data_IF_408948731678
#
_entry.id   IF_408948731678
#
_cell.length_a   1.000
_cell.length_b   1.000
_cell.length_c   1.000
_cell.angle_alpha   90.00
_cell.angle_beta   90.00
_cell.angle_gamma   90.00
#
_symmetry.space_group_name_H-M   'P 1'
#
loop_
_entity.id
_entity.type
_entity.pdbx_description
1 polymer ?
#
# COMPACT_ATOMS: atom_id res chain seq x y z
N UNK A 1 -20.16 -28.41 -8.71
CA UNK A 1 -20.99 -27.34 -10.00
C UNK A 1 -20.80 -25.78 -9.36
N UNK A 2 -20.06 -25.25 -10.52
CA UNK A 2 -19.34 -24.26 -10.10
C UNK A 2 -20.99 -22.83 -9.95
N UNK A 3 -21.13 -22.42 -9.00
CA UNK A 3 -22.38 -21.58 -8.26
C UNK A 3 -22.66 -20.32 -10.01
N UNK A 4 -23.68 -19.84 -10.28
CA UNK A 4 -23.77 -18.79 -10.88
C UNK A 4 -23.80 -17.70 -10.81
N UNK A 5 -22.92 -17.17 -11.69
CA UNK A 5 -21.84 -16.30 -11.64
C UNK A 5 -23.06 -14.69 -11.06
N UNK A 6 -23.00 -14.10 -10.24
CA UNK A 6 -23.47 -13.19 -9.48
C UNK A 6 -23.49 -11.82 -10.48
N UNK A 7 -24.68 -11.70 -10.81
CA UNK A 7 -25.16 -10.52 -11.71
C UNK A 7 -23.93 -9.13 -11.50
N UNK A 8 -23.44 -8.72 -12.43
CA UNK A 8 -22.46 -7.12 -12.54
C UNK A 8 -22.92 -6.60 -11.53
N UNK A 9 -24.27 -5.90 -11.99
CA UNK A 9 -24.57 -4.39 -10.81
C UNK A 9 -24.72 -5.03 -9.32
N UNK A 10 -25.10 -6.65 -8.89
CA UNK A 10 -24.77 -6.79 -7.81
C UNK A 10 -23.76 -6.70 -6.71
N UNK A 11 -22.68 -7.47 -7.98
CA UNK A 11 -21.25 -7.14 -7.46
C UNK A 11 -20.70 -5.82 -7.33
N UNK A 12 -21.24 -5.10 -7.89
CA UNK A 12 -20.22 -3.44 -8.35
C UNK A 12 -21.44 -2.98 -6.79
N UNK A 13 -22.56 -3.13 -6.47
CA UNK A 13 -23.39 -3.01 -5.21
C UNK A 13 -22.48 -3.08 -4.01
N UNK A 14 -22.28 -4.38 -4.43
CA UNK A 14 -21.39 -4.82 -2.51
C UNK A 14 -20.50 -3.95 -2.71
N UNK A 15 -18.94 -4.12 -3.68
CA UNK A 15 -17.94 -3.49 -3.42
C UNK A 15 -18.00 -2.09 -3.33
N UNK A 16 -19.21 -1.09 -3.77
CA UNK A 16 -19.49 0.37 -2.99
C UNK A 16 -19.42 0.36 -1.90
N UNK A 17 -20.86 -1.02 -1.71
CA UNK A 17 -21.21 -0.80 0.00
C UNK A 17 -20.10 -0.89 0.73
N UNK A 18 -18.78 -2.05 0.44
CA UNK A 18 -17.92 -2.23 1.17
C UNK A 18 -17.02 -1.16 1.16
N UNK A 19 -16.93 -0.43 0.30
CA UNK A 19 -15.83 1.01 0.08
C UNK A 19 -16.65 1.72 0.95
N UNK A 20 -17.56 2.62 0.70
CA UNK A 20 -18.65 3.13 1.62
C UNK A 20 -18.77 2.81 3.79
N UNK A 21 -19.10 1.53 3.80
CA UNK A 21 -18.54 0.99 4.99
C UNK A 21 -16.92 0.95 5.98
N UNK A 22 -16.02 1.26 4.72
CA UNK A 22 -14.37 1.06 5.23
C UNK A 22 -14.25 2.51 4.91
N UNK A 23 -14.56 3.76 4.52
CA UNK A 23 -14.60 5.15 4.15
C UNK A 23 -15.54 5.50 5.69
N UNK A 24 -16.58 5.02 5.85
CA UNK A 24 -17.39 5.27 7.02
C UNK A 24 -16.85 5.30 8.36
N UNK A 25 -15.94 4.05 8.49
CA UNK A 25 -15.46 3.84 9.85
C UNK A 25 -14.26 4.62 9.76
N UNK A 26 -13.26 4.73 8.96
CA UNK A 26 -12.20 5.82 9.28
C UNK A 26 -12.76 7.02 9.37
N UNK A 27 -14.09 7.69 8.67
CA UNK A 27 -14.28 8.93 8.97
C UNK A 27 -14.54 8.98 10.37
N UNK A 28 -15.48 8.61 10.90
CA UNK A 28 -15.93 8.12 12.25
C UNK A 28 -14.94 8.94 13.62
N UNK A 29 -13.64 7.92 13.12
CA UNK A 29 -12.88 8.10 13.85
C UNK A 29 -11.83 9.06 13.76
N UNK A 30 -11.80 9.66 12.11
CA UNK A 30 -10.47 10.74 12.41
C UNK A 30 -11.17 12.06 12.13
N UNK A 31 -12.63 12.21 12.25
CA UNK A 31 -13.55 13.14 12.17
C UNK A 31 -13.86 13.58 14.10
N UNK A 32 -14.21 12.60 14.90
CA UNK A 32 -13.90 12.69 16.12
C UNK A 32 -12.94 12.65 16.46
N UNK A 33 -11.71 12.59 16.56
CA UNK A 33 -10.44 12.70 17.01
C UNK A 33 -10.35 14.58 16.92
N UNK A 34 -11.04 15.03 15.40
CA UNK A 34 -10.69 16.22 15.26
C UNK A 34 -11.61 17.30 16.94
N UNK A 35 -12.12 16.63 17.44
CA UNK A 35 -12.76 17.05 18.47
C UNK A 35 -11.92 17.46 19.22
N UNK A 36 -10.40 17.12 19.46
CA UNK A 36 -10.11 17.19 20.61
C UNK A 36 -8.74 18.25 20.20
N UNK A 37 -7.63 18.69 21.32
CA UNK A 37 -6.67 19.32 20.98
C UNK A 37 -5.55 18.59 20.18
N UNK A 38 -4.83 19.10 18.93
CA UNK A 38 -3.62 18.59 18.40
C UNK A 38 -2.82 17.83 18.89
N UNK A 39 -2.33 18.34 20.16
CA UNK A 39 -1.43 17.54 21.06
C UNK A 39 -1.78 16.39 21.65
N UNK A 40 -2.97 15.92 21.48
CA UNK A 40 -3.86 14.76 22.20
C UNK A 40 -4.11 13.96 21.34
N UNK A 41 -3.85 13.83 20.33
CA UNK A 41 -3.79 12.76 18.84
C UNK A 41 -2.90 12.76 17.97
N UNK A 42 -1.63 12.78 18.16
CA UNK A 42 -0.37 12.18 17.31
C UNK A 42 -0.24 10.79 16.81
N UNK A 43 -1.19 9.91 17.82
CA UNK A 43 -0.91 8.66 16.69
C UNK A 43 -1.76 7.81 16.76
N UNK A 44 -3.15 7.62 17.72
CA UNK A 44 -4.17 6.69 18.33
C UNK A 44 -5.22 7.25 17.27
N UNK A 45 -5.52 8.10 16.52
CA UNK A 45 -7.02 8.62 15.71
C UNK A 45 -6.48 7.64 14.11
N UNK A 46 -5.18 7.39 13.88
CA UNK A 46 -4.67 6.83 12.25
C UNK A 46 -4.31 5.17 12.83
N UNK A 47 -4.22 4.73 13.96
CA UNK A 47 -4.28 3.79 14.38
C UNK A 47 -5.46 3.04 14.45
N UNK A 48 -6.40 3.54 15.65
CA UNK A 48 -7.71 3.16 15.82
C UNK A 48 -8.46 3.36 14.66
N UNK A 49 -8.93 4.36 13.46
CA UNK A 49 -9.10 4.26 12.42
C UNK A 49 -8.72 3.14 11.69
N UNK A 50 -7.39 2.82 11.48
CA UNK A 50 -6.92 1.10 10.63
C UNK A 50 -7.58 -0.10 11.41
N UNK A 51 -7.75 0.06 12.74
CA UNK A 51 -8.41 -1.12 13.76
C UNK A 51 -9.96 -1.05 13.22
N UNK A 52 -10.44 0.12 13.14
CA UNK A 52 -12.04 0.22 12.30
C UNK A 52 -12.46 -0.15 11.19
N UNK A 53 -11.98 -0.07 10.03
CA UNK A 53 -11.43 0.06 9.00
C UNK A 53 -11.31 -1.65 9.27
N UNK A 54 -10.34 -2.38 9.25
CA UNK A 54 -9.84 -3.84 9.95
C UNK A 54 -11.54 -4.66 10.27
N UNK A 55 -12.47 -3.97 11.19
CA UNK A 55 -13.50 -4.27 11.95
C UNK A 55 -14.83 -4.13 11.11
N UNK A 56 -14.60 -3.37 10.41
CA UNK A 56 -15.74 -3.30 9.16
C UNK A 56 -15.89 -4.06 8.21
N UNK A 57 -14.40 -4.12 7.24
CA UNK A 57 -13.86 -5.28 6.67
C UNK A 57 -13.98 -6.31 6.57
N UNK A 58 -14.45 -7.00 8.30
CA UNK A 58 -14.57 -8.51 8.47
C UNK A 58 -15.89 -8.39 8.54
N UNK A 59 -16.68 -7.21 8.75
CA UNK A 59 -17.86 -7.60 8.93
C UNK A 59 -18.86 -7.27 7.89
N UNK A 60 -18.48 -6.58 6.58
CA UNK A 60 -18.37 -7.00 5.21
C UNK A 60 -18.35 -7.89 4.62
N UNK A 61 -17.27 -8.55 5.01
CA UNK A 61 -17.01 -10.03 4.41
C UNK A 61 -17.81 -11.11 4.82
N UNK A 62 -18.53 -10.67 6.05
CA UNK A 62 -19.22 -12.14 6.61
C UNK A 62 -20.39 -11.91 6.27
N UNK A 63 -21.04 -10.41 6.47
CA UNK A 63 -22.06 -9.91 6.43
C UNK A 63 -23.09 -9.89 4.95
N UNK A 64 -22.33 -9.60 4.31
CA UNK A 64 -22.91 -9.28 3.10
C UNK A 64 -21.88 -9.56 1.83
N UNK A 65 -20.82 -10.70 2.20
CA UNK A 65 -20.31 -11.37 1.08
C UNK A 65 -20.67 -12.65 1.48
N UNK A 66 -20.95 -13.22 2.78
CA UNK A 66 -21.16 -14.03 3.48
C UNK A 66 -19.68 -15.36 2.98
N UNK A 67 -18.76 -14.70 3.49
CA UNK A 67 -17.06 -15.11 3.24
C UNK A 67 -16.71 -15.46 4.43
N UNK A 68 -15.90 -15.89 4.94
CA UNK A 68 -15.19 -16.70 6.09
C UNK A 68 -14.87 -14.96 6.81
N UNK A 69 -14.08 -14.14 6.39
CA UNK A 69 -13.47 -12.99 6.27
C UNK A 69 -11.53 -13.30 6.96
N UNK A 70 -11.39 -14.45 6.22
CA UNK A 70 -10.17 -14.98 6.99
C UNK A 70 -8.81 -14.13 6.70
N UNK A 71 -9.19 -13.19 5.63
CA UNK A 71 -7.97 -12.21 5.65
C UNK A 71 -7.12 -11.47 6.67
N UNK A 72 -8.20 -11.40 7.68
CA UNK A 72 -7.44 -11.06 9.21
C UNK A 72 -6.94 -11.99 9.92
N UNK A 73 -6.98 -13.10 9.55
CA UNK A 73 -6.63 -14.30 10.40
C UNK A 73 -5.26 -14.37 10.99
N UNK A 74 -5.03 -14.58 12.31
CA UNK A 74 -3.70 -14.15 12.92
C UNK A 74 -2.97 -15.48 12.93
N UNK A 75 -3.51 -16.25 12.16
CA UNK A 75 -2.27 -17.56 12.17
C UNK A 75 -1.35 -16.97 11.17
N UNK A 76 0.12 -17.05 10.76
CA UNK A 76 1.24 -16.65 10.52
C UNK A 76 1.16 -14.98 10.40
N UNK A 77 0.49 -14.26 10.72
CA UNK A 77 0.73 -12.84 10.89
C UNK A 77 1.84 -12.24 11.25
N UNK A 78 2.41 -12.74 12.31
CA UNK A 78 3.57 -12.30 12.88
C UNK A 78 5.13 -12.58 11.58
N UNK A 79 4.80 -13.76 10.63
CA UNK A 79 5.61 -13.92 10.13
C UNK A 79 5.72 -12.88 8.28
N UNK A 80 3.92 -12.71 8.46
CA UNK A 80 3.99 -11.85 6.72
C UNK A 80 3.97 -10.30 7.28
N UNK A 81 3.53 -10.55 8.50
CA UNK A 81 4.67 -8.84 8.90
C UNK A 81 5.57 -8.68 8.94
N UNK A 82 6.69 -9.32 9.36
CA UNK A 82 7.88 -8.99 9.52
C UNK A 82 8.24 -9.13 8.09
N UNK A 83 8.32 -10.18 7.09
CA UNK A 83 8.62 -10.50 5.80
C UNK A 83 8.09 -9.30 4.86
N UNK A 84 7.06 -8.88 5.50
CA UNK A 84 6.14 -7.41 4.36
C UNK A 84 7.02 -6.87 4.33
N UNK A 85 7.29 -5.89 5.95
CA UNK A 85 7.94 -5.28 6.63
C UNK A 85 9.71 -4.70 6.02
N UNK A 86 9.84 -6.38 6.31
CA UNK A 86 11.65 -6.11 5.81
C UNK A 86 11.99 -6.19 4.23
N UNK A 87 10.76 -6.50 3.36
CA UNK A 87 10.79 -6.61 1.87
C UNK A 87 10.53 -5.32 1.54
N UNK A 88 9.27 -4.59 1.95
CA UNK A 88 9.40 -3.50 1.41
C UNK A 88 10.49 -2.03 2.02
N UNK A 89 11.01 -2.24 3.31
CA UNK A 89 11.91 -1.30 3.29
C UNK A 89 13.33 -1.82 2.47
N UNK A 90 13.68 -2.74 2.40
CA UNK A 90 14.78 -3.57 1.48
C UNK A 90 14.80 -2.99 -0.40
N UNK A 91 13.57 -3.13 -0.50
CA UNK A 91 13.58 -2.28 -2.07
C UNK A 91 13.13 -1.18 -1.69
N UNK A 92 12.90 -0.35 -0.86
CA UNK A 92 13.21 0.87 -1.27
C UNK A 92 15.00 1.13 -0.92
N UNK A 93 15.08 0.86 0.29
CA UNK A 93 16.50 0.87 0.53
C UNK A 93 17.81 0.81 -0.61
N UNK A 94 17.21 -0.28 -1.65
CA UNK A 94 17.85 -0.59 -2.61
C UNK A 94 17.93 0.35 -3.53
N UNK A 95 16.39 1.17 -4.11
CA UNK A 95 16.48 2.24 -4.95
C UNK A 95 17.15 3.41 -4.15
N UNK A 96 17.22 3.79 -3.03
CA UNK A 96 18.10 4.90 -3.13
C UNK A 96 19.38 4.46 -2.90
N UNK A 97 19.99 3.22 -2.60
CA UNK A 97 21.39 2.85 -3.04
C UNK A 97 21.58 2.81 -4.38
N UNK A 98 20.75 2.65 -5.01
CA UNK A 98 21.15 2.30 -6.45
C UNK A 98 21.27 3.89 -6.94
N UNK A 99 20.02 4.91 -6.55
CA UNK A 99 19.99 6.60 -6.67
C UNK A 99 21.62 7.22 -6.26
N UNK A 100 22.02 6.58 -5.08
CA UNK A 100 23.23 7.27 -4.48
C UNK A 100 24.33 6.97 -5.34
N UNK A 101 24.49 5.41 -5.51
CA UNK A 101 25.71 4.60 -6.29
C UNK A 101 25.44 5.52 -7.60
N UNK A 102 24.52 6.07 -8.62
CA UNK A 102 24.42 6.50 -9.24
C UNK A 102 24.97 8.08 -9.13
N UNK A 103 24.90 8.73 -7.99
CA UNK A 103 25.19 10.17 -7.37
C UNK A 103 24.11 11.00 -8.21
N UNK A 104 22.42 10.85 -8.35
CA UNK A 104 21.53 11.16 -7.88
C UNK A 104 20.27 11.45 -6.86
N UNK A 105 21.17 10.78 -5.83
CA UNK A 105 20.82 11.07 -4.59
C UNK A 105 21.50 11.55 -3.44
N UNK A 106 21.81 12.39 -2.94
CA UNK A 106 23.07 12.98 -2.00
C UNK A 106 22.00 13.41 -0.44
N UNK A 107 22.61 12.64 0.23
CA UNK A 107 22.47 12.62 1.82
C UNK A 107 22.43 13.70 2.47
N UNK A 108 21.49 14.66 3.15
CA UNK A 108 22.18 16.00 3.43
C UNK A 108 22.38 16.53 4.86
N UNK A 109 21.45 15.43 5.93
CA UNK A 109 21.55 15.46 7.19
C UNK A 109 20.59 14.57 8.39
N UNK A 110 20.14 14.95 9.03
CA UNK A 110 18.93 13.86 9.67
C UNK A 110 18.36 15.35 10.40
N UNK A 111 16.80 15.04 10.82
CA UNK A 111 16.50 15.67 11.84
C UNK A 111 15.71 15.28 12.96
N UNK A 112 15.92 16.11 14.10
CA UNK A 112 15.56 15.46 15.38
C UNK A 112 13.88 14.55 15.34
N UNK A 113 14.29 13.94 15.83
CA UNK A 113 12.67 12.93 16.21
C UNK A 113 11.67 14.04 17.09
N UNK A 114 10.72 14.01 16.59
CA UNK A 114 9.30 14.92 17.37
C UNK A 114 8.47 14.04 16.69
N UNK A 115 7.23 14.80 17.50
CA UNK A 115 5.61 13.97 17.64
C UNK A 115 5.36 14.38 16.02
N UNK A 116 5.97 15.02 15.08
CA UNK A 116 5.48 15.47 13.88
C UNK A 116 5.67 13.83 12.91
N UNK A 117 6.89 13.68 13.13
CA UNK A 117 7.56 12.36 12.75
C UNK A 117 6.77 10.83 13.09
N UNK A 118 6.07 10.92 14.48
CA UNK A 118 5.55 9.92 15.62
C UNK A 118 4.16 9.82 14.30
N UNK A 119 3.14 11.18 13.93
CA UNK A 119 1.97 11.55 13.18
C UNK A 119 2.20 10.86 12.21
N UNK A 120 3.54 10.96 11.02
CA UNK A 120 3.80 10.49 10.12
C UNK A 120 3.60 8.92 9.88
N UNK A 121 4.17 8.43 10.83
CA UNK A 121 4.58 7.25 10.94
C UNK A 121 2.95 6.50 11.06
N UNK A 122 2.08 6.87 11.85
CA UNK A 122 0.96 6.58 11.89
C UNK A 122 0.00 7.15 10.99
N UNK A 123 0.12 7.86 9.97
CA UNK A 123 -0.69 7.87 9.00
C UNK A 123 -0.09 7.35 7.70
N UNK A 124 1.19 6.36 7.68
CA UNK A 124 1.75 5.50 6.71
C UNK A 124 0.83 4.16 6.99
N UNK A 125 0.85 3.78 8.54
CA UNK A 125 -0.09 2.55 8.92
C UNK A 125 -1.78 2.87 7.98
N UNK A 126 -2.41 3.82 8.27
CA UNK A 126 -3.54 4.01 8.25
C UNK A 126 -3.75 3.86 6.33
N UNK A 127 -2.53 4.68 5.53
CA UNK A 127 -2.83 5.09 4.00
C UNK A 127 -2.89 3.12 3.66
N UNK A 128 -1.78 2.89 4.30
CA UNK A 128 -1.49 1.29 3.83
C UNK A 128 -2.59 0.28 4.40
N UNK A 129 -2.93 0.51 4.92
CA UNK A 129 -3.97 -0.23 5.79
C UNK A 129 -5.60 0.01 4.75
N UNK A 130 -5.88 1.24 4.17
CA UNK A 130 -6.73 1.89 3.74
C UNK A 130 -6.62 1.08 2.19
N UNK A 131 -5.86 1.26 1.66
CA UNK A 131 -5.33 1.14 0.61
C UNK A 131 -5.42 -0.39 0.29
N UNK A 132 -4.99 -1.00 1.01
CA UNK A 132 -4.73 -2.71 0.65
C UNK A 132 -6.18 -3.58 0.96
N UNK A 133 -6.96 -2.82 1.95
CA UNK A 133 -7.99 -3.64 2.38
C UNK A 133 -9.56 -2.95 1.38
N UNK A 134 -9.12 -1.93 0.63
CA UNK A 134 -9.86 -1.37 -0.33
C UNK A 134 -9.79 -1.33 -1.69
N UNK A 135 -8.72 -1.88 -1.99
CA UNK A 135 -7.98 -2.39 -3.66
C UNK A 135 -7.82 -4.31 -3.22
N UNK A 136 -7.65 -4.75 -2.36
CA UNK A 136 -6.98 -6.11 -2.00
C UNK A 136 -8.70 -7.08 -1.85
N UNK A 137 -8.51 -6.61 -0.72
CA UNK A 137 -9.83 -7.18 0.48
C UNK A 137 -11.45 -6.72 -0.43
N UNK A 138 -11.89 -5.94 -1.29
CA UNK A 138 -12.79 -5.64 -2.27
C UNK A 138 -12.70 -6.05 -2.98
N UNK A 139 -11.66 -4.86 -4.44
CA UNK A 139 -12.02 -4.49 -5.51
C UNK A 139 -11.23 -5.94 -6.22
N UNK A 140 -10.18 -6.28 -5.78
CA UNK A 140 -9.49 -7.03 -6.48
C UNK A 140 -10.35 -8.68 -6.18
N UNK A 141 -10.35 -9.04 -4.92
CA UNK A 141 -11.90 -10.05 -4.78
C UNK A 141 -13.19 -9.95 -5.53
N UNK A 142 -13.40 -8.94 -5.57
CA UNK A 142 -14.90 -8.54 -6.38
C UNK A 142 -14.62 -9.25 -7.74
N UNK A 143 -13.28 -9.07 -8.55
CA UNK A 143 -12.79 -8.88 -9.98
C UNK A 143 -12.29 -10.53 -9.95
N UNK A 144 -11.83 -10.94 -9.18
CA UNK A 144 -10.87 -12.58 -9.22
C UNK A 144 -12.10 -13.50 -9.50
N UNK A 145 -13.75 -13.33 -9.01
CA UNK A 145 -14.77 -14.36 -9.09
C UNK A 145 -15.11 -14.55 -10.57
N UNK A 146 -14.47 -13.00 -11.29
CA UNK A 146 -15.12 -12.97 -13.04
C UNK A 146 -14.02 -13.58 -13.48
N UNK A 147 -12.96 -13.06 -13.05
CA UNK A 147 -11.65 -12.65 -14.66
C UNK A 147 -10.37 -13.54 -13.86
N UNK A 148 -10.59 -14.69 -12.97
CA UNK A 148 -9.46 -15.64 -12.08
C UNK A 148 -8.75 -13.85 -11.75
N UNK A 149 -7.64 -15.31 -10.54
CA UNK A 149 -6.36 -14.26 -10.10
C UNK A 149 -5.97 -13.42 -10.40
N UNK A 150 -5.11 -14.02 -12.17
CA UNK A 150 -4.16 -13.34 -12.64
C UNK A 150 -5.08 -11.99 -12.98
N UNK A 151 -6.07 -12.24 -13.90
CA UNK A 151 -6.93 -10.60 -14.48
C UNK A 151 -7.06 -9.73 -13.30
N UNK A 152 -7.96 -10.33 -12.05
CA UNK A 152 -8.15 -9.71 -11.07
C UNK A 152 -6.77 -8.67 -10.45
N UNK A 153 -5.57 -9.61 -10.43
CA UNK A 153 -4.14 -8.87 -9.87
C UNK A 153 -3.86 -7.97 -10.94
N UNK A 154 -4.16 -7.70 -12.79
CA UNK A 154 -3.72 -6.73 -13.32
C UNK A 154 -4.49 -5.64 -13.28
N UNK A 155 -6.03 -6.20 -13.51
CA UNK A 155 -7.45 -5.09 -13.25
C UNK A 155 -7.27 -4.31 -12.44
N UNK A 156 -6.74 -4.78 -10.78
CA UNK A 156 -7.10 -3.98 -9.98
C UNK A 156 -6.06 -2.76 -9.83
N UNK A 157 -4.22 -3.80 -10.12
CA UNK A 157 -3.35 -2.83 -10.08
C UNK A 157 -3.60 -1.48 -11.16
N UNK A 158 -4.08 -1.95 -12.41
CA UNK A 158 -4.06 -0.80 -13.47
C UNK A 158 -5.18 0.21 -12.32
N UNK A 159 -6.36 -0.15 -11.94
CA UNK A 159 -6.84 0.64 -11.27
C UNK A 159 -6.12 1.27 -10.24
N UNK A 160 -5.80 0.93 -9.21
CA UNK A 160 -4.44 1.33 -8.44
C UNK A 160 -3.75 2.66 -8.49
N UNK A 161 -2.87 2.15 -10.13
CA UNK A 161 -2.30 3.20 -10.85
C UNK A 161 -2.90 4.56 -11.30
N UNK A 162 -4.30 4.38 -11.70
CA UNK A 162 -5.03 5.25 -12.31
C UNK A 162 -5.38 6.24 -11.22
N UNK A 163 -6.14 5.86 -9.50
CA UNK A 163 -6.55 6.12 -8.85
C UNK A 163 -5.28 7.34 -8.32
N UNK A 164 -4.04 7.01 -8.66
CA UNK A 164 -3.10 7.79 -8.48
C UNK A 164 -2.51 9.42 -9.34
N UNK A 165 -3.35 8.91 -10.14
CA UNK A 165 -2.89 10.03 -11.64
C UNK A 165 -3.18 11.60 -10.99
N UNK A 166 -4.20 11.56 -9.70
CA UNK A 166 -4.63 13.45 -9.90
C UNK A 166 -3.31 13.65 -8.83
N UNK A 167 -2.75 13.28 -7.98
CA UNK A 167 -1.29 13.56 -7.50
C UNK A 167 -0.38 14.31 -7.94
N UNK A 168 -0.15 15.19 -7.31
CA UNK A 168 1.04 15.75 -7.68
C UNK A 168 2.46 15.39 -8.28
N UNK A 169 2.75 15.95 -9.48
CA UNK A 169 3.63 15.46 -10.13
C UNK A 169 3.57 14.18 -10.60
N UNK A 170 2.51 13.40 -10.49
CA UNK A 170 2.37 12.65 -11.72
C UNK A 170 2.78 12.46 -12.98
N UNK A 171 3.28 11.84 -13.55
CA UNK A 171 3.83 11.12 -14.66
C UNK A 171 3.49 9.49 -15.01
N UNK A 172 3.51 9.48 -16.66
CA UNK A 172 3.29 8.64 -17.10
C UNK A 172 4.35 7.42 -16.55
N UNK A 173 5.36 7.56 -16.24
CA UNK A 173 6.16 6.61 -15.63
C UNK A 173 5.68 6.33 -13.97
N UNK A 174 5.84 7.15 -13.33
CA UNK A 174 4.96 7.28 -11.65
C UNK A 174 3.63 6.42 -12.18
N UNK A 175 2.98 6.43 -12.78
CA UNK A 175 1.74 5.66 -12.82
C UNK A 175 2.13 4.11 -13.61
N UNK A 176 2.93 4.12 -14.14
CA UNK A 176 3.45 2.57 -14.22
C UNK A 176 3.80 1.80 -13.16
N UNK A 177 4.86 2.88 -12.53
CA UNK A 177 5.59 2.58 -11.24
C UNK A 177 4.88 1.87 -10.00
N UNK A 178 3.72 2.84 -9.83
CA UNK A 178 2.31 2.53 -9.03
C UNK A 178 1.43 0.94 -9.44
N UNK A 179 1.18 1.35 -10.80
CA UNK A 179 0.67 -0.37 -11.33
C UNK A 179 1.49 -1.24 -10.59
N UNK A 180 2.97 -1.10 -10.88
CA UNK A 180 3.76 -1.61 -10.65
C UNK A 180 4.34 -2.76 -9.36
N UNK A 181 3.73 -1.43 -8.45
CA UNK A 181 3.35 -1.55 -6.69
C UNK A 181 2.36 -2.57 -6.67
N UNK A 182 0.76 -2.20 -7.20
CA UNK A 182 -0.48 -2.60 -7.25
C UNK A 182 -0.26 -4.17 -7.62
N UNK A 183 0.96 -4.48 -8.80
CA UNK A 183 0.53 -6.25 -8.72
C UNK A 183 1.67 -6.64 -8.24
N UNK A 184 2.63 -6.08 -7.72
CA UNK A 184 3.67 -6.63 -6.35
C UNK A 184 2.95 -6.96 -4.92
N UNK A 185 1.55 -5.96 -4.55
CA UNK A 185 0.60 -6.09 -3.22
C UNK A 185 -0.33 -7.22 -3.83
N UNK A 186 -0.34 -7.08 -4.86
CA UNK A 186 -1.83 -7.97 -5.18
C UNK A 186 -1.27 -9.76 -5.34
N UNK A 187 -0.16 -9.69 -5.42
CA UNK A 187 0.34 -10.80 -5.95
C UNK A 187 0.69 -11.42 -4.54
N UNK A 188 1.24 -10.72 -3.81
CA UNK A 188 1.28 -10.77 -2.46
C UNK A 188 0.11 -11.54 -1.77
N UNK A 189 -0.97 -10.66 -1.81
CA UNK A 189 -2.37 -11.18 -1.56
C UNK A 189 -3.03 -12.00 -1.53
N UNK A 190 -2.98 -12.88 -3.34
CA UNK A 190 -3.16 -13.84 -3.45
C UNK A 190 -2.48 -15.51 -3.70
N UNK A 191 -0.97 -14.64 -2.77
CA UNK A 191 0.00 -16.08 -2.48
C UNK A 191 -0.28 -16.18 -0.84
N UNK A 192 -1.04 -15.89 -0.22
CA UNK A 192 -1.31 -15.89 1.08
C UNK A 192 -2.65 -15.92 1.32
N UNK A 193 -3.79 -15.49 0.61
CA UNK A 193 -5.14 -14.87 0.59
C UNK A 193 -5.21 -14.03 2.05
N UNK A 194 -4.31 -13.81 2.38
CA UNK A 194 -4.17 -12.69 3.99
C UNK A 194 -4.13 -11.55 3.74
N UNK A 195 -4.38 -10.33 4.34
CA UNK A 195 -4.02 -8.76 3.52
C UNK A 195 -2.94 -8.30 4.83
N UNK A 196 -2.44 -9.38 5.42
CA UNK A 196 -0.71 -9.00 6.39
C UNK A 196 -0.12 -8.50 5.27
N UNK A 197 0.26 -9.81 4.49
CA UNK A 197 1.68 -9.37 4.01
C UNK A 197 1.82 -8.21 2.97
N UNK A 198 0.73 -8.27 2.01
CA UNK A 198 0.76 -6.97 1.23
C UNK A 198 0.28 -5.68 2.02
N UNK A 199 -0.11 -5.62 3.12
CA UNK A 199 -0.72 -4.33 3.76
C UNK A 199 1.42 -3.65 4.18
N UNK A 200 1.50 -5.04 5.12
CA UNK A 200 3.19 -4.90 5.73
C UNK A 200 4.42 -4.31 4.84
N UNK A 201 4.13 -5.22 3.26
CA UNK A 201 4.82 -4.60 2.27
C UNK A 201 4.66 -3.20 2.06
N UNK A 202 3.82 -2.85 1.49
CA UNK A 202 2.92 -1.58 1.60
C UNK A 202 3.65 -0.30 2.39
N UNK A 203 3.58 -1.22 3.62
CA UNK A 203 3.96 -0.51 5.28
C UNK A 203 5.51 -0.03 4.75
N UNK A 204 6.40 -0.92 4.96
CA UNK A 204 7.37 -0.90 4.66
C UNK A 204 8.29 -0.28 3.63
N UNK A 205 7.29 -0.09 2.73
CA UNK A 205 7.63 0.91 1.92
C UNK A 205 7.50 2.38 1.70
N UNK A 206 6.64 2.64 2.32
CA UNK A 206 6.27 4.15 2.54
C UNK A 206 6.82 4.44 3.89
N UNK A 207 6.92 3.85 5.09
CA UNK A 207 7.45 3.69 6.30
C UNK A 207 8.83 4.42 5.56
N UNK A 208 9.45 3.26 4.83
CA UNK A 208 11.08 3.92 4.70
C UNK A 208 11.48 4.96 3.63
N UNK A 209 10.62 4.85 2.92
CA UNK A 209 10.80 5.89 1.61
C UNK A 209 10.09 7.84 2.33
N UNK A 210 9.43 7.30 3.15
CA UNK A 210 8.81 8.87 3.67
C UNK A 210 9.17 8.89 4.83
N UNK A 211 9.29 7.66 5.91
CA UNK A 211 9.51 8.14 7.11
C UNK A 211 11.35 8.01 7.67
N UNK A 212 11.95 7.21 7.02
CA UNK A 212 13.44 7.01 7.32
C UNK A 212 13.73 8.12 5.89
N UNK A 213 13.76 8.19 4.83
CA UNK A 213 14.54 9.41 3.94
C UNK A 213 13.77 10.02 4.09
N UNK A 214 12.70 10.80 4.06
CA UNK A 214 11.71 11.89 4.16
C UNK A 214 11.59 12.32 3.07
N UNK A 215 11.71 11.21 1.73
CA UNK A 215 11.16 11.63 0.56
C UNK A 215 9.44 11.57 0.29
N UNK A 216 9.16 12.35 -0.83
CA UNK A 216 7.76 12.30 -0.99
C UNK A 216 7.27 10.87 -1.92
N UNK A 217 6.22 9.98 -1.11
CA UNK A 217 5.56 9.19 -1.31
C UNK A 217 4.33 9.52 -2.33
N UNK A 218 4.48 8.73 -3.28
CA UNK A 218 3.28 9.09 -4.20
C UNK A 218 2.70 10.16 -4.42
N UNK A 219 3.87 11.46 -4.64
CA UNK A 219 3.33 12.98 -4.70
C UNK A 219 3.07 13.70 -3.41
N UNK A 220 3.40 12.99 -2.43
CA UNK A 220 3.00 13.63 -1.16
C UNK A 220 3.77 13.44 0.10
N UNK A 221 3.63 14.71 0.67
CA UNK A 221 4.73 14.44 1.97
C UNK A 221 6.15 14.85 1.66
N UNK A 222 6.99 14.41 2.34
CA UNK A 222 8.54 14.71 2.01
C UNK A 222 9.03 15.31 3.22
N UNK A 223 8.82 15.93 4.44
CA UNK A 223 9.40 17.24 5.18
C UNK A 223 9.42 16.48 6.34
N UNK A 224 9.00 15.17 7.02
CA UNK A 224 9.41 15.38 8.47
C UNK A 224 10.17 13.68 9.06
N UNK A 225 10.21 12.97 8.14
CA UNK A 225 11.20 11.73 8.33
C UNK A 225 12.38 11.49 8.81
N UNK A 226 13.33 10.75 9.26
CA UNK A 226 14.78 10.55 9.77
C UNK A 226 15.96 11.42 9.20
N UNK A 227 15.83 10.82 8.09
CA UNK A 227 16.85 11.53 7.24
C UNK A 227 16.39 12.29 5.84
N UNK A 228 17.11 13.63 5.88
CA UNK A 228 16.45 14.75 4.65
C UNK A 228 17.86 14.42 3.43
N UNK A 229 17.60 14.30 1.89
CA UNK A 229 18.36 14.35 0.79
C UNK A 229 17.77 14.97 -0.03
N UNK A 230 18.47 14.79 -1.12
CA UNK A 230 18.70 16.36 -2.47
C UNK A 230 18.33 15.07 -3.34
N UNK A 231 17.79 14.78 -4.34
CA UNK A 231 17.32 14.17 -5.98
C UNK A 231 18.28 15.59 -7.08
N UNK A 232 19.20 14.35 -7.77
CA UNK A 232 20.14 15.28 -8.97
C UNK A 232 19.63 15.00 -9.75
N UNK A 233 19.10 15.22 -11.41
CA UNK A 233 19.32 14.77 -12.20
C UNK A 233 18.08 15.02 -13.34
N UNK A 234 17.96 14.52 -14.13
CA UNK A 234 16.68 13.99 -15.29
C UNK A 234 15.40 13.42 -14.77
N UNK A 235 14.25 14.12 -14.71
CA UNK A 235 12.74 13.54 -14.02
C UNK A 235 13.00 12.22 -14.63
N UNK A 236 13.32 11.17 -15.63
CA UNK A 236 13.10 9.90 -15.40
C UNK A 236 13.83 9.17 -14.57
N UNK A 237 15.00 9.55 -14.26
CA UNK A 237 15.96 9.05 -12.92
C UNK A 237 15.33 9.62 -11.18
N UNK A 238 14.93 10.88 -10.91
CA UNK A 238 14.55 11.32 -9.61
C UNK A 238 13.17 10.63 -9.27
N UNK A 239 12.44 11.07 -10.66
CA UNK A 239 10.91 11.15 -10.54
C UNK A 239 10.04 12.45 -9.96
N UNK A 240 11.00 13.52 -10.17
CA UNK A 240 10.59 15.37 -9.97
C UNK A 240 9.97 15.12 -8.92
N UNK A 241 8.39 15.71 -9.47
CA UNK A 241 7.72 16.45 -8.01
C UNK A 241 6.93 14.92 -7.45
N UNK A 242 6.81 13.72 -7.94
CA UNK A 242 6.23 12.66 -7.63
C UNK A 242 7.40 11.97 -6.25
N UNK A 243 8.25 12.50 -6.45
CA UNK A 243 9.72 11.90 -6.01
C UNK A 243 10.10 10.61 -6.44
N UNK A 244 11.18 9.49 -5.77
CA UNK A 244 11.56 8.46 -6.11
C UNK A 244 10.85 7.27 -6.96
N UNK A 245 9.68 7.06 -6.37
CA UNK A 245 8.66 6.52 -6.87
C UNK A 245 8.15 6.73 -8.17
N UNK A 246 8.83 7.49 -8.73
CA UNK A 246 8.31 7.96 -10.61
C UNK A 246 9.81 7.79 -10.98
N UNK A 247 10.63 7.16 -10.67
CA UNK A 247 12.18 6.72 -11.35
C UNK A 247 11.96 5.52 -11.94
N UNK A 248 12.70 5.14 -13.19
CA UNK A 248 12.74 4.40 -13.68
C UNK A 248 13.50 3.33 -13.04
N UNK A 249 14.42 3.64 -11.64
CA UNK A 249 15.13 2.81 -10.76
C UNK A 249 14.02 2.01 -10.06
N UNK A 250 12.84 2.76 -9.29
CA UNK A 250 11.86 1.87 -8.71
C UNK A 250 11.44 0.83 -9.93
N UNK A 251 11.05 1.56 -11.64
CA UNK A 251 10.51 0.76 -11.71
C UNK A 251 11.33 -0.73 -11.74
N UNK A 252 12.58 -0.80 -12.14
CA UNK A 252 13.54 -2.34 -12.37
C UNK A 252 13.46 -2.60 -11.20
N UNK A 253 13.11 -1.92 -9.72
CA UNK A 253 13.41 -2.37 -8.38
C UNK A 253 12.06 -3.07 -8.47
N UNK A 254 11.15 -2.58 -8.71
CA UNK A 254 9.87 -3.29 -8.28
C UNK A 254 9.16 -4.71 -8.85
N UNK A 255 9.80 -4.61 -10.38
CA UNK A 255 9.58 -5.34 -11.60
C UNK A 255 10.45 -7.22 -10.75
N UNK A 256 11.93 -6.56 -10.22
CA UNK A 256 12.59 -7.93 -9.66
C UNK A 256 12.20 -8.25 -8.58
N UNK A 257 11.67 -7.46 -7.32
CA UNK A 257 10.77 -7.61 -6.38
C UNK A 257 9.69 -8.22 -6.65
N UNK A 258 8.86 -8.31 -7.60
CA UNK A 258 7.52 -8.65 -8.03
C UNK A 258 8.05 -10.14 -8.48
N UNK A 259 8.50 -10.18 -9.40
CA UNK A 259 9.30 -11.41 -10.02
C UNK A 259 9.93 -12.76 -8.88
N UNK A 260 10.66 -11.93 -7.87
CA UNK A 260 10.94 -12.97 -7.18
C UNK A 260 9.95 -13.36 -5.71
N UNK A 261 8.77 -12.57 -5.82
CA UNK A 261 7.55 -12.93 -5.34
C UNK A 261 6.68 -14.12 -5.93
N UNK A 262 6.86 -13.27 -7.12
CA UNK A 262 6.18 -14.92 -7.57
C UNK A 262 6.61 -16.48 -8.28
N UNK A 263 8.32 -16.55 -7.96
CA UNK A 263 9.28 -17.46 -8.06
C UNK A 263 8.81 -18.28 -6.81
N UNK A 264 8.77 -17.78 -5.73
CA UNK A 264 8.33 -17.94 -4.48
C UNK A 264 7.14 -18.63 -4.14
N UNK A 265 6.39 -17.73 -4.87
CA UNK A 265 4.54 -18.65 -4.49
C UNK A 265 4.42 -19.78 -5.24
N UNK A 266 5.12 -20.06 -6.41
CA UNK A 266 5.00 -20.88 -7.68
C UNK A 266 6.12 -22.48 -6.96
N UNK A 267 6.98 -22.10 -5.73
CA UNK A 267 7.76 -22.90 -5.45
C UNK A 267 7.01 -23.78 -3.82
N UNK A 268 6.17 -22.75 -3.46
CA UNK A 268 5.67 -23.14 -2.36
C UNK A 268 4.07 -23.99 -3.01
N UNK A 269 3.82 -23.61 -4.34
CA UNK A 269 2.44 -24.60 -4.71
C UNK A 269 3.06 -26.19 -5.35
N UNK A 270 4.58 -26.44 -5.85
CA UNK A 270 4.96 -27.56 -5.88
C UNK A 270 5.30 -28.33 -4.87
N UNK A 271 6.09 -27.87 -3.68
CA UNK A 271 6.39 -28.83 -2.62
C UNK A 271 4.85 -28.93 -1.98
#
# INVERSE_FOLDING_TARGET
MLAPAMPVMRALGRAALGAVLLIGAMSVVMVSAELLPRADRVLWPSLLAAFAMAGAYTFYARRIEHRPGHEFALRDAPLELASGLVGGAVLVAMVFAILAALQVFQLQGRHPLGPAALTLLSEMVLVACFEEILVRGIVLRALERRMGSLGAVVASALLFGIAHIPNPGATALSTLNVTMAGVMFGTAFIATERLWLSIALHLGWNVTAGYVFSATVSGQGGEAGLYFGELHGPVWMTGGAFGMEGSMVTLLVLAAGTSLLLAYGNRARTA
#
